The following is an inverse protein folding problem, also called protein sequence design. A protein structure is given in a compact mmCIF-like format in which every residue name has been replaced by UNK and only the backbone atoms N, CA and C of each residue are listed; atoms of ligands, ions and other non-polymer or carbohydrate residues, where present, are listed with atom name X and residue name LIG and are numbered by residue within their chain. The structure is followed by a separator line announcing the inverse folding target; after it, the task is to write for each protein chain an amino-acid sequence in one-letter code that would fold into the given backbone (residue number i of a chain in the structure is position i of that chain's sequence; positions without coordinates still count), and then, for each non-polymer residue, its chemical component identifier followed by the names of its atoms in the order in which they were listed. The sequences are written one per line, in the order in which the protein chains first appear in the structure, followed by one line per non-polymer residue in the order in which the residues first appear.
data_IF_194063010927
#
_entry.id   IF_194063010927
#
_cell.length_a   1.000
_cell.length_b   1.000
_cell.length_c   1.000
_cell.angle_alpha   90.00
_cell.angle_beta   90.00
_cell.angle_gamma   90.00
#
_symmetry.space_group_name_H-M   'P 1'
#
loop_
_entity.id
_entity.type
_entity.pdbx_description
1 polymer ?
#
# COMPACT_ATOMS: atom_id res chain seq x y z
N UNK A 1 -7.04 10.38 56.40
CA UNK A 1 -7.67 9.99 55.29
C UNK A 1 -6.07 10.30 54.83
N UNK A 2 -5.61 8.98 53.82
CA UNK A 2 -4.39 9.76 53.02
C UNK A 2 -5.12 9.41 51.62
N UNK A 3 -4.55 10.68 50.97
CA UNK A 3 -4.63 10.43 49.30
C UNK A 3 -3.55 9.71 49.32
N UNK A 4 -4.14 8.73 48.08
CA UNK A 4 -3.12 7.87 46.82
C UNK A 4 -2.88 8.63 46.24
N UNK A 5 -1.11 9.03 45.39
CA UNK A 5 -1.36 9.76 44.18
C UNK A 5 -2.01 8.95 42.97
N UNK A 6 -2.53 9.58 42.40
CA UNK A 6 -3.61 9.37 41.12
C UNK A 6 -1.86 9.17 40.41
N UNK A 7 -1.69 8.11 40.01
CA UNK A 7 -0.49 8.17 39.39
C UNK A 7 -1.18 8.87 37.51
N UNK A 8 -0.46 9.61 37.05
CA UNK A 8 -1.20 9.88 35.52
C UNK A 8 -1.03 8.42 34.85
N UNK A 9 -1.81 8.13 34.28
CA UNK A 9 -2.46 7.29 33.42
C UNK A 9 -1.32 7.17 32.10
N UNK A 10 -0.80 6.58 31.42
CA UNK A 10 0.94 6.51 31.31
C UNK A 10 0.17 6.24 29.61
N UNK A 11 -0.08 7.76 28.69
CA UNK A 11 0.01 7.55 27.25
C UNK A 11 0.33 6.33 26.67
N UNK A 12 -0.25 5.56 26.49
CA UNK A 12 0.21 4.25 26.03
C UNK A 12 1.10 4.87 24.34
N UNK A 13 2.49 4.82 24.27
CA UNK A 13 3.42 5.59 23.33
C UNK A 13 2.89 4.52 22.10
N UNK A 14 1.41 5.86 21.04
CA UNK A 14 1.74 5.12 19.70
C UNK A 14 3.20 4.30 19.02
N UNK A 15 2.44 3.42 18.38
CA UNK A 15 3.65 3.09 17.14
C UNK A 15 3.29 3.58 15.84
N UNK A 16 3.80 3.96 15.48
CA UNK A 16 4.12 4.51 13.38
C UNK A 16 3.72 3.27 12.82
N UNK A 17 2.68 3.44 11.85
CA UNK A 17 2.51 2.44 10.91
C UNK A 17 2.93 3.47 9.43
N UNK A 18 3.56 2.71 8.58
CA UNK A 18 3.92 3.93 7.67
C UNK A 18 3.21 3.52 6.34
N UNK A 19 2.35 4.11 5.88
CA UNK A 19 1.48 3.45 4.80
C UNK A 19 1.82 4.61 3.48
N UNK A 20 2.54 3.80 2.67
CA UNK A 20 2.52 4.16 1.19
C UNK A 20 1.86 3.69 0.03
N UNK A 21 0.96 4.53 -0.77
CA UNK A 21 0.33 4.14 -1.83
C UNK A 21 0.90 4.71 -3.08
N UNK A 22 1.58 3.87 -4.01
CA UNK A 22 2.00 4.15 -5.17
C UNK A 22 1.10 4.21 -6.63
N UNK A 23 0.34 5.51 -6.94
CA UNK A 23 -0.60 5.19 -7.93
C UNK A 23 -0.01 5.83 -9.51
N UNK A 24 -0.40 4.79 -10.13
CA UNK A 24 -0.34 5.09 -11.57
C UNK A 24 -1.04 6.15 -11.93
N UNK A 25 -0.58 6.96 -12.33
CA UNK A 25 -1.31 8.49 -13.30
C UNK A 25 -0.87 8.35 -14.59
N UNK A 26 -0.58 7.27 -15.17
CA UNK A 26 -0.43 7.24 -16.54
C UNK A 26 -1.68 7.56 -17.78
N UNK A 27 -1.37 7.84 -19.09
CA UNK A 27 -2.32 7.77 -19.90
C UNK A 27 -3.43 6.99 -19.67
N UNK A 28 -3.10 5.82 -19.53
CA UNK A 28 -3.81 5.03 -19.70
C UNK A 28 -4.63 4.78 -18.51
N UNK A 29 -4.56 4.92 -17.27
CA UNK A 29 -5.29 5.48 -16.23
C UNK A 29 -6.73 6.28 -16.45
N UNK A 30 -6.77 7.27 -17.82
CA UNK A 30 -7.56 7.89 -17.90
C UNK A 30 -9.07 7.55 -17.52
N UNK A 31 -9.75 8.42 -17.70
CA UNK A 31 -11.28 7.77 -17.33
C UNK A 31 -11.64 7.36 -16.35
N UNK A 32 -12.40 6.19 -16.72
CA UNK A 32 -12.89 5.44 -14.96
C UNK A 32 -12.52 4.81 -14.27
N UNK A 33 -10.97 4.80 -15.14
CA UNK A 33 -9.79 3.89 -14.00
C UNK A 33 -9.72 4.77 -12.53
N UNK A 34 -9.20 5.97 -13.41
CA UNK A 34 -8.67 7.20 -12.34
C UNK A 34 -10.02 7.83 -11.36
N UNK A 35 -10.89 7.83 -12.21
CA UNK A 35 -12.28 8.37 -11.10
C UNK A 35 -12.54 7.11 -9.86
N UNK A 36 -12.33 6.33 -10.23
CA UNK A 36 -12.27 4.90 -9.51
C UNK A 36 -11.50 5.24 -8.03
N UNK A 37 -10.54 5.45 -9.07
CA UNK A 37 -9.32 5.02 -7.57
C UNK A 37 -9.81 6.22 -6.71
N UNK A 38 -9.68 7.67 -7.28
CA UNK A 38 -10.08 8.68 -6.21
C UNK A 38 -11.32 8.57 -5.36
N UNK A 39 -12.41 7.87 -6.17
CA UNK A 39 -13.25 7.99 -5.38
C UNK A 39 -13.38 6.84 -4.33
N UNK A 40 -12.89 5.59 -4.32
CA UNK A 40 -12.15 4.70 -3.03
C UNK A 40 -11.17 5.36 -2.69
N UNK A 41 -10.05 5.63 -2.96
CA UNK A 41 -9.30 5.95 -1.91
C UNK A 41 -9.92 7.51 -0.62
N UNK A 42 -10.56 8.04 -1.63
CA UNK A 42 -11.47 8.89 -0.50
C UNK A 42 -12.55 8.18 0.49
N UNK A 43 -13.12 7.33 0.58
CA UNK A 43 -13.95 6.84 1.31
C UNK A 43 -12.61 5.65 2.15
N UNK A 44 -11.54 5.43 1.77
CA UNK A 44 -10.65 4.35 2.33
C UNK A 44 -10.05 5.74 3.68
N UNK A 45 -9.99 6.74 2.80
CA UNK A 45 -9.49 7.83 3.88
C UNK A 45 -9.78 8.58 4.82
N UNK A 46 -11.09 8.61 4.86
CA UNK A 46 -12.32 9.01 5.45
C UNK A 46 -13.12 7.96 6.45
N UNK A 47 -13.26 6.81 5.53
CA UNK A 47 -14.17 5.98 6.64
C UNK A 47 -13.21 4.92 6.97
N UNK A 48 -13.08 3.86 6.32
CA UNK A 48 -12.20 2.38 6.38
C UNK A 48 -10.83 2.51 7.19
N UNK A 49 -9.97 3.26 6.79
CA UNK A 49 -8.77 3.21 8.06
C UNK A 49 -9.06 3.84 8.92
N UNK A 50 -9.84 4.88 8.90
CA UNK A 50 -9.91 5.24 10.49
C UNK A 50 -10.66 4.14 11.63
N UNK A 51 -12.22 3.44 10.76
CA UNK A 51 -12.83 2.41 11.71
C UNK A 51 -11.49 1.51 12.10
N UNK A 52 -10.32 1.39 11.20
CA UNK A 52 -9.78 0.19 11.47
C UNK A 52 -8.55 0.20 12.63
N UNK A 53 -8.09 1.88 12.84
CA UNK A 53 -7.59 2.16 13.79
C UNK A 53 -8.45 2.38 15.20
N UNK A 54 -9.55 2.98 15.41
CA UNK A 54 -10.23 2.54 16.32
C UNK A 54 -10.41 1.28 17.17
N UNK A 55 -10.14 -0.10 16.23
CA UNK A 55 -9.78 -0.64 17.24
C UNK A 55 -8.36 -1.06 17.41
N UNK A 56 -7.17 -0.38 17.35
CA UNK A 56 -6.38 -0.16 17.58
C UNK A 56 -6.02 1.11 17.93
N UNK A 57 -5.94 1.78 19.87
CA UNK A 57 -5.63 2.61 20.27
C UNK A 57 -3.91 3.29 20.14
N UNK A 58 -3.16 2.21 20.08
CA UNK A 58 -1.97 2.08 20.16
C UNK A 58 -1.11 2.24 18.80
N UNK A 59 -1.71 2.58 17.82
CA UNK A 59 -1.31 2.69 16.17
C UNK A 59 -1.60 4.26 15.83
N UNK A 60 -0.53 4.77 15.01
CA UNK A 60 -0.81 5.91 14.63
C UNK A 60 -0.40 5.49 12.81
N UNK A 61 -0.90 5.55 12.31
CA UNK A 61 -1.16 5.83 10.63
C UNK A 61 -0.51 6.94 10.16
N UNK A 62 0.70 6.88 9.76
CA UNK A 62 1.05 7.62 8.61
C UNK A 62 1.17 7.36 7.11
N UNK A 63 0.00 8.36 6.42
CA UNK A 63 -0.47 8.15 5.14
C UNK A 63 0.83 8.84 4.24
N UNK A 64 1.30 8.20 2.93
CA UNK A 64 1.32 9.01 1.77
C UNK A 64 1.60 8.40 0.86
N UNK A 65 1.13 9.20 -0.41
CA UNK A 65 0.75 8.86 -1.62
C UNK A 65 2.33 9.22 -2.92
N UNK A 66 2.61 8.31 -3.45
CA UNK A 66 3.57 8.71 -4.94
C UNK A 66 2.42 8.55 -5.72
N UNK A 67 2.57 9.91 -6.52
CA UNK A 67 1.89 9.29 -7.43
C UNK A 67 3.10 9.35 -9.01
N UNK A 68 2.63 8.61 -9.81
CA UNK A 68 3.42 8.13 -10.99
C UNK A 68 3.05 8.47 -12.12
N UNK A 69 3.76 8.97 -13.39
CA UNK A 69 3.19 9.25 -15.02
C UNK A 69 4.86 8.96 -15.65
N UNK A 70 5.14 10.47 -16.27
CA UNK A 70 6.91 10.58 -17.18
C UNK A 70 7.34 10.62 -15.84
N UNK A 71 7.53 10.87 -14.32
CA UNK A 71 7.90 11.21 -13.42
C UNK A 71 7.71 10.72 -12.20
N UNK A 72 7.91 10.59 -11.10
CA UNK A 72 7.71 10.10 -9.99
C UNK A 72 7.72 11.33 -8.72
N UNK A 73 6.08 11.31 -8.00
CA UNK A 73 6.68 12.48 -6.82
C UNK A 73 5.74 12.39 -6.20
N UNK A 74 5.99 12.79 -4.91
CA UNK A 74 5.22 13.05 -3.63
C UNK A 74 3.24 13.74 -3.87
N UNK A 75 2.24 13.44 -3.50
CA UNK A 75 1.23 13.83 -4.00
C UNK A 75 0.81 14.34 -2.62
N UNK A 76 1.06 13.44 -1.68
CA UNK A 76 0.79 13.58 -0.17
C UNK A 76 2.05 12.70 0.77
N UNK A 77 3.02 14.12 1.34
CA UNK A 77 4.29 13.86 1.87
C UNK A 77 5.48 14.99 1.21
N UNK A 78 6.88 14.23 1.30
CA UNK A 78 7.36 13.13 1.63
C UNK A 78 7.48 13.25 3.40
N UNK A 79 6.81 14.13 4.26
CA UNK A 79 6.99 14.15 5.87
C UNK A 79 5.35 13.01 5.79
N UNK A 80 5.85 12.42 6.82
CA UNK A 80 4.84 11.30 7.08
C UNK A 80 3.32 12.35 7.80
N UNK A 81 2.26 12.30 6.78
CA UNK A 81 0.94 12.47 7.32
C UNK A 81 -0.11 11.93 8.33
N UNK A 82 0.01 11.86 9.47
CA UNK A 82 -0.72 11.48 10.34
C UNK A 82 -2.63 11.09 9.44
N UNK A 83 -3.05 10.39 9.80
CA UNK A 83 -4.61 9.98 8.72
C UNK A 83 -5.67 11.10 8.70
N UNK A 84 -5.76 11.21 10.23
CA UNK A 84 -6.50 12.47 10.99
C UNK A 84 -6.28 13.93 9.30
N UNK A 85 -5.16 14.32 9.56
CA UNK A 85 -4.73 15.19 8.78
C UNK A 85 -4.99 15.41 7.74
N UNK A 86 -5.17 13.89 6.90
CA UNK A 86 -5.04 13.56 5.43
C UNK A 86 -6.60 14.61 4.78
N UNK A 87 -5.84 15.30 3.73
CA UNK A 87 -6.76 15.45 2.63
C UNK A 87 -6.44 14.82 1.22
N UNK A 88 -7.70 14.18 1.00
CA UNK A 88 -7.34 13.76 -0.58
C UNK A 88 -7.32 14.53 -1.32
N UNK A 89 -6.48 14.98 -2.25
CA UNK A 89 -6.58 15.54 -3.70
C UNK A 89 -6.81 14.51 -4.48
N UNK A 90 -7.49 14.45 -6.19
CA UNK A 90 -7.90 14.17 -7.18
C UNK A 90 -6.48 13.84 -7.64
N UNK A 91 -6.30 12.59 -8.07
CA UNK A 91 -5.19 12.29 -9.12
C UNK A 91 -5.80 12.23 -10.76
N UNK A 92 -4.86 12.90 -11.30
CA UNK A 92 -5.30 13.03 -12.91
C UNK A 92 -3.95 12.39 -13.72
N UNK A 93 -4.32 11.86 -14.76
CA UNK A 93 -3.77 11.13 -15.50
C UNK A 93 -3.28 11.63 -16.59
N UNK A 94 -2.16 11.42 -16.65
CA UNK A 94 -1.47 11.80 -17.86
C UNK A 94 0.23 11.46 -18.23
N UNK A 95 0.27 11.29 -19.33
CA UNK A 95 2.01 10.78 -19.65
C UNK A 95 2.34 9.29 -19.66
N UNK A 96 3.47 9.08 -19.45
CA UNK A 96 3.87 7.63 -19.35
C UNK A 96 3.95 6.61 -18.34
N UNK A 97 4.40 5.67 -17.48
CA UNK A 97 4.62 4.94 -16.90
C UNK A 97 5.60 4.73 -16.07
N UNK A 98 6.37 5.56 -15.18
CA UNK A 98 8.05 5.59 -14.66
C UNK A 98 7.92 4.79 -12.97
N UNK A 99 7.43 3.61 -13.51
CA UNK A 99 7.15 2.96 -11.96
C UNK A 99 8.60 2.23 -11.50
N UNK A 100 9.73 2.56 -12.04
CA UNK A 100 10.71 2.43 -11.15
C UNK A 100 11.43 3.39 -10.43
N UNK A 101 11.13 4.53 -11.03
CA UNK A 101 11.39 6.02 -10.08
C UNK A 101 10.16 5.98 -9.24
N UNK A 102 9.27 5.46 -9.36
CA UNK A 102 7.99 5.59 -7.97
C UNK A 102 8.70 4.41 -7.13
N UNK A 103 9.18 3.17 -7.17
CA UNK A 103 9.90 2.54 -6.45
C UNK A 103 10.93 3.07 -5.60
N UNK A 104 12.26 3.81 -6.62
CA UNK A 104 12.98 4.52 -6.29
C UNK A 104 12.84 5.67 -5.08
N UNK A 105 11.98 6.38 -5.30
CA UNK A 105 11.22 7.38 -4.61
C UNK A 105 10.50 6.88 -3.16
N UNK A 106 10.04 5.53 -3.21
CA UNK A 106 9.72 5.00 -2.14
C UNK A 106 11.03 4.64 -1.19
N UNK A 107 11.62 4.01 -1.97
CA UNK A 107 13.15 3.38 -1.12
C UNK A 107 13.80 4.66 -0.73
N UNK A 108 13.67 6.18 -0.72
CA UNK A 108 14.23 7.18 0.20
C UNK A 108 13.53 7.16 1.04
N UNK A 109 12.68 6.87 1.48
CA UNK A 109 11.42 6.74 2.64
C UNK A 109 11.66 5.98 3.56
N UNK A 110 12.06 4.14 3.05
CA UNK A 110 12.23 3.10 3.31
C UNK A 110 13.63 3.13 4.40
N UNK A 111 14.80 3.91 4.03
CA UNK A 111 16.17 4.45 4.50
C UNK A 111 15.61 4.34 6.06
N UNK A 112 16.55 3.84 6.67
CA UNK A 112 16.77 3.65 8.07
C UNK A 112 16.58 4.74 8.86
N UNK A 113 17.12 5.98 8.72
CA UNK A 113 17.50 7.09 9.32
C UNK A 113 15.78 8.08 8.93
N UNK A 114 15.03 7.48 8.37
CA UNK A 114 13.90 8.17 7.51
C UNK A 114 12.85 7.49 8.26
N UNK A 115 12.86 6.01 8.81
CA UNK A 115 12.00 5.54 9.29
C UNK A 115 12.19 5.33 10.78
N UNK A 116 10.51 5.16 11.53
CA UNK A 116 10.43 5.41 13.58
C UNK A 116 11.26 4.29 13.62
N UNK A 117 12.18 4.09 14.45
CA UNK A 117 12.99 3.55 15.87
C UNK A 117 11.82 2.39 16.06
N UNK A 118 10.96 2.17 16.59
CA UNK A 118 9.91 1.54 16.60
C UNK A 118 8.57 0.83 15.62
N UNK A 119 8.43 1.38 14.55
CA UNK A 119 7.42 1.86 13.90
C UNK A 119 7.19 0.21 13.45
N UNK A 120 5.93 0.30 13.09
CA UNK A 120 5.65 -1.51 12.55
C UNK A 120 6.13 -1.33 11.50
N UNK A 121 5.69 -3.01 10.15
CA UNK A 121 6.27 -3.22 9.40
C UNK A 121 5.60 -1.94 8.40
N UNK A 122 5.86 -1.41 7.58
CA UNK A 122 5.34 -0.41 6.57
C UNK A 122 4.34 -1.17 5.46
N UNK A 123 3.17 -0.42 5.30
CA UNK A 123 2.53 -1.06 4.19
C UNK A 123 3.11 -0.67 2.59
N UNK A 124 2.96 -0.73 1.44
CA UNK A 124 3.03 -0.68 0.68
C UNK A 124 2.08 -0.82 -0.71
N UNK A 125 1.19 -0.04 -1.65
CA UNK A 125 0.56 -0.31 -2.63
C UNK A 125 0.85 -0.02 -3.28
N UNK A 126 0.98 -1.09 -4.75
CA UNK A 126 1.00 -0.57 -5.96
C UNK A 126 -0.14 -0.48 -6.57
N UNK A 127 -0.64 0.37 -7.55
CA UNK A 127 -1.51 0.68 -8.07
C UNK A 127 -1.02 0.89 -9.34
N UNK A 128 -1.44 -0.04 -10.45
CA UNK A 128 -1.32 0.08 -11.68
C UNK A 128 -1.99 -0.07 -12.90
N UNK A 129 -1.95 -0.13 -14.13
CA UNK A 129 -3.07 -0.81 -15.30
C UNK A 129 -1.76 -1.08 -16.61
N UNK A 130 -0.67 -1.03 -16.49
CA UNK A 130 0.20 -1.16 -17.32
C UNK A 130 1.57 -1.54 -17.07
N UNK A 131 2.34 -1.52 -18.00
CA UNK A 131 4.00 -1.78 -17.95
C UNK A 131 4.58 -0.47 -17.97
N UNK A 132 5.55 -0.44 -17.02
CA UNK A 132 6.83 0.47 -16.83
C UNK A 132 7.15 0.64 -18.36
N UNK A 133 7.18 2.25 -18.59
CA UNK A 133 7.93 2.81 -19.92
C UNK A 133 9.29 2.61 -19.82
N UNK A 134 10.06 2.52 -18.32
CA UNK A 134 11.20 2.49 -18.50
C UNK A 134 12.39 1.53 -18.86
N UNK A 135 13.17 1.36 -19.21
CA UNK A 135 13.99 0.30 -19.29
C UNK A 135 14.32 -0.91 -18.29
N UNK A 136 13.49 -1.79 -18.92
CA UNK A 136 13.71 -3.00 -17.61
C UNK A 136 14.49 -3.31 -16.31
N UNK A 137 15.62 -3.22 -16.71
CA UNK A 137 17.00 -3.07 -16.07
C UNK A 137 16.65 -1.95 -14.65
N UNK A 138 16.66 -0.44 -15.22
CA UNK A 138 15.89 0.09 -14.18
C UNK A 138 14.96 0.08 -13.34
N UNK A 139 13.70 -0.80 -13.34
CA UNK A 139 12.75 -1.04 -12.47
C UNK A 139 13.30 -2.60 -11.77
N UNK A 140 14.35 -3.28 -12.53
CA UNK A 140 14.67 -4.69 -11.68
C UNK A 140 16.23 -3.65 -10.85
N UNK A 141 16.29 -2.73 -10.73
CA UNK A 141 17.73 -2.46 -10.15
C UNK A 141 16.66 -1.57 -9.13
N UNK A 142 15.32 -1.17 -9.59
CA UNK A 142 14.53 -0.35 -7.97
C UNK A 142 14.12 -1.54 -7.46
N UNK A 143 13.61 -2.40 -7.72
CA UNK A 143 13.12 -3.50 -6.82
C UNK A 143 14.12 -4.01 -6.10
N UNK A 144 15.53 -4.76 -6.86
CA UNK A 144 16.61 -4.94 -5.59
C UNK A 144 17.21 -4.34 -4.58
N UNK A 145 17.13 -2.73 -4.73
CA UNK A 145 17.15 -1.61 -3.98
C UNK A 145 16.39 -1.91 -2.95
N UNK A 146 15.17 -1.99 -3.66
CA UNK A 146 14.00 -1.98 -2.37
C UNK A 146 14.03 -3.52 -1.30
N UNK A 147 14.35 -4.17 -1.98
CA UNK A 147 14.35 -5.68 -1.25
C UNK A 147 16.14 -5.39 -0.52
N UNK A 148 16.90 -5.29 -0.98
CA UNK A 148 18.37 -4.28 0.04
C UNK A 148 17.97 -3.79 1.07
N UNK A 149 16.96 -2.96 1.37
CA UNK A 149 17.02 -2.04 2.77
C UNK A 149 15.84 -2.94 3.72
N UNK A 150 16.64 -2.28 4.96
CA UNK A 150 16.14 -3.39 6.17
C UNK A 150 14.29 -3.22 6.68
N UNK A 151 14.07 -2.04 6.14
CA UNK A 151 12.30 -1.54 5.95
C UNK A 151 11.97 -2.40 4.39
N UNK A 152 12.60 -2.01 3.64
CA UNK A 152 11.71 -3.00 1.91
C UNK A 152 11.36 -4.24 2.27
N UNK A 153 12.47 -4.93 2.93
CA UNK A 153 12.36 -6.57 3.67
C UNK A 153 11.24 -7.00 4.30
N UNK A 154 11.11 -5.58 5.31
CA UNK A 154 10.34 -6.10 6.04
C UNK A 154 8.32 -5.26 6.06
N UNK A 155 8.48 -4.66 4.76
CA UNK A 155 7.29 -3.83 4.25
C UNK A 155 6.90 -4.74 3.82
N UNK A 156 5.32 -4.94 4.02
CA UNK A 156 3.89 -5.64 3.38
C UNK A 156 3.35 -4.83 2.04
N UNK A 157 3.79 -5.19 0.89
CA UNK A 157 3.88 -5.05 -0.05
C UNK A 157 2.97 -5.94 -1.21
N UNK A 158 1.89 -5.33 -1.90
CA UNK A 158 0.87 -5.52 -2.25
C UNK A 158 0.76 -5.10 -3.58
N UNK A 159 0.27 -5.80 -4.92
CA UNK A 159 0.09 -4.74 -5.85
C UNK A 159 -1.19 -5.31 -6.44
N UNK A 160 -1.82 -4.24 -6.90
CA UNK A 160 -3.28 -4.21 -8.02
C UNK A 160 -2.82 -3.57 -9.35
N UNK A 161 -3.29 -4.99 -10.11
CA UNK A 161 -3.22 -4.42 -11.57
C UNK A 161 -4.49 -4.12 -12.34
N UNK A 162 -5.01 -3.10 -13.00
CA UNK A 162 -6.32 -2.98 -13.62
C UNK A 162 -5.80 -3.37 -15.29
N UNK A 163 -7.11 -4.27 -15.42
CA UNK A 163 -6.89 -4.31 -17.00
C UNK A 163 -7.10 -5.74 -16.72
N UNK A 164 -7.07 -6.32 -18.15
CA UNK A 164 -7.66 -8.00 -18.69
C UNK A 164 -5.66 -8.35 -19.13
N UNK A 165 -5.77 -9.00 -18.02
CA UNK A 165 -4.31 -10.22 -17.83
C UNK A 165 -4.14 -10.58 -19.62
N UNK A 166 -2.85 -10.73 -19.55
CA UNK A 166 -2.17 -10.50 -21.22
C UNK A 166 -2.21 -10.15 -22.37
N UNK A 167 -3.29 -9.13 -22.07
CA UNK A 167 -3.77 -8.29 -22.65
C UNK A 167 -3.27 -6.50 -22.90
N UNK A 168 -3.46 -6.29 -22.03
CA UNK A 168 -3.28 -4.94 -21.46
C UNK A 168 -2.72 -4.84 -20.23
N UNK A 169 -2.09 -6.03 -19.29
CA UNK A 169 -1.38 -6.11 -18.03
C UNK A 169 -0.37 -7.25 -18.16
N UNK A 170 1.08 -6.84 -17.74
CA UNK A 170 2.14 -7.68 -17.89
C UNK A 170 2.14 -7.68 -15.73
N UNK A 171 1.55 -8.83 -15.64
CA UNK A 171 1.43 -9.62 -14.42
C UNK A 171 2.91 -10.01 -13.67
N UNK A 172 3.61 -9.98 -14.58
CA UNK A 172 5.24 -10.21 -14.31
C UNK A 172 5.78 -9.36 -13.71
N UNK A 173 5.57 -8.21 -14.36
CA UNK A 173 5.96 -6.86 -13.17
C UNK A 173 5.70 -6.37 -12.71
N UNK A 174 4.53 -6.30 -12.07
CA UNK A 174 3.97 -5.91 -10.89
C UNK A 174 4.08 -6.69 -9.95
N UNK A 175 4.25 -8.59 -10.28
CA UNK A 175 4.30 -9.25 -9.16
C UNK A 175 6.06 -9.79 -8.28
N UNK A 176 7.03 -8.57 -9.26
CA UNK A 176 7.90 -8.74 -8.47
C UNK A 176 8.39 -7.68 -7.44
N UNK A 177 6.97 -6.46 -7.57
CA UNK A 177 6.99 -5.70 -6.39
C UNK A 177 6.17 -6.23 -5.21
N UNK A 178 5.39 -6.99 -5.32
CA UNK A 178 4.82 -8.19 -4.12
C UNK A 178 5.77 -8.50 -3.40
N UNK A 179 5.76 -8.78 -2.18
CA UNK A 179 6.27 -9.21 -0.92
C UNK A 179 6.53 -10.69 -1.59
N UNK A 180 8.28 -11.01 -1.44
CA UNK A 180 7.93 -12.47 -1.54
C UNK A 180 7.64 -13.41 -1.67
N UNK A 181 6.84 -13.37 0.20
CA UNK A 181 5.79 -14.16 1.00
C UNK A 181 4.28 -14.59 0.48
N UNK A 182 4.60 -13.32 -0.49
CA UNK A 182 3.15 -13.62 -0.65
C UNK A 182 3.03 -13.72 -2.60
N UNK A 183 4.35 -13.62 -3.25
CA UNK A 183 3.99 -13.73 -4.38
C UNK A 183 3.08 -15.06 -5.17
N UNK A 184 3.36 -15.87 -4.18
CA UNK A 184 2.78 -17.54 -5.09
C UNK A 184 1.40 -17.76 -4.33
N UNK A 185 0.82 -17.04 -2.92
CA UNK A 185 -0.31 -17.49 -2.63
C UNK A 185 -1.32 -15.83 -3.15
N UNK A 186 -0.53 -14.87 -2.54
CA UNK A 186 -1.61 -14.05 -3.60
C UNK A 186 -1.64 -13.41 -4.65
N UNK A 187 -0.19 -13.04 -4.91
CA UNK A 187 0.34 -12.62 -6.66
C UNK A 187 -0.52 -11.55 -6.69
N UNK A 188 -0.29 -10.72 -7.58
CA UNK A 188 -1.17 -10.12 -8.04
C UNK A 188 -2.71 -9.61 -8.09
N UNK A 189 -3.74 -8.56 -7.29
CA UNK A 189 -4.85 -8.49 -7.56
C UNK A 189 -5.02 -7.67 -8.74
N UNK A 190 -5.97 -8.86 -8.98
CA UNK A 190 -6.14 -8.34 -10.90
C UNK A 190 -7.62 -7.63 -10.92
N UNK A 191 -7.54 -6.39 -11.05
CA UNK A 191 -9.15 -5.96 -11.37
C UNK A 191 -9.78 -5.63 -12.85
N UNK A 192 -10.57 -6.47 -12.75
CA UNK A 192 -10.97 -6.27 -14.81
C UNK A 192 -12.21 -5.41 -14.92
N UNK A 193 -12.79 -4.64 -13.58
CA UNK A 193 -14.01 -3.74 -13.55
C UNK A 193 -13.80 -3.12 -12.22
N UNK A 194 -14.84 -1.81 -12.21
CA UNK A 194 -14.95 -1.46 -11.46
C UNK A 194 -15.13 -1.99 -9.54
N UNK A 195 -15.98 -2.63 -9.49
CA UNK A 195 -16.43 -3.10 -8.77
C UNK A 195 -15.22 -4.09 -8.21
N UNK A 196 -14.40 -4.52 -8.76
CA UNK A 196 -13.28 -5.88 -7.77
C UNK A 196 -12.22 -4.76 -7.92
N UNK A 197 -11.77 -3.70 -8.64
CA UNK A 197 -10.84 -2.35 -8.40
C UNK A 197 -10.93 -1.75 -6.69
N UNK A 198 -12.38 -1.56 -6.66
CA UNK A 198 -12.79 -1.15 -5.30
C UNK A 198 -12.43 -2.52 -4.07
N UNK A 199 -13.24 -3.49 -4.31
CA UNK A 199 -12.92 -4.14 -3.83
C UNK A 199 -11.36 -4.22 -3.05
N UNK A 200 -10.31 -4.72 -4.23
CA UNK A 200 -9.37 -5.00 -4.05
C UNK A 200 -8.61 -3.88 -2.81
N UNK A 201 -8.67 -2.45 -3.50
CA UNK A 201 -7.93 -1.57 -2.84
C UNK A 201 -8.61 -1.31 -1.19
N UNK A 202 -9.77 -1.66 -1.06
CA UNK A 202 -10.08 -1.78 0.30
C UNK A 202 -9.81 -3.19 1.05
N UNK A 203 -9.74 -4.13 0.47
CA UNK A 203 -9.25 -5.14 1.12
C UNK A 203 -7.75 -4.79 1.28
N UNK A 204 -7.28 -4.71 0.58
CA UNK A 204 -4.93 -4.27 0.85
C UNK A 204 -5.42 -3.49 1.75
N UNK A 205 -5.75 -2.38 2.16
CA UNK A 205 -5.34 -1.35 2.44
C UNK A 205 -5.82 -1.47 4.21
N UNK A 206 -6.80 -2.19 4.20
CA UNK A 206 -8.11 -2.90 5.42
C UNK A 206 -6.56 -3.78 6.23
N UNK A 207 -6.61 -4.97 5.51
CA UNK A 207 -6.04 -6.51 5.33
C UNK A 207 -3.90 -5.70 5.57
N UNK A 208 -3.71 -5.07 4.77
CA UNK A 208 -2.08 -5.03 5.33
C UNK A 208 -2.35 -4.07 6.84
N UNK A 209 -2.71 -3.31 7.02
CA UNK A 209 -2.83 -2.40 8.23
C UNK A 209 -3.26 -3.00 9.34
N UNK A 210 -3.85 -3.88 9.66
CA UNK A 210 -4.38 -5.18 10.45
C UNK A 210 -3.10 -5.95 10.69
N UNK A 211 -2.79 -6.40 9.21
CA UNK A 211 -1.36 -7.57 9.70
C UNK A 211 -0.16 -6.74 10.12
N UNK A 212 -0.37 -5.52 9.68
CA UNK A 212 1.25 -5.26 10.33
C UNK A 212 1.28 -4.59 11.80
N UNK A 213 -0.12 -4.52 12.30
CA UNK A 213 -0.21 -4.04 13.64
C UNK A 213 -0.42 -5.20 14.63
N UNK A 214 -0.96 -6.53 14.14
CA UNK A 214 -0.44 -7.42 14.72
C UNK A 214 0.45 -8.35 14.94
N UNK A 215 1.25 -7.90 14.29
CA UNK A 215 3.12 -8.63 13.95
C UNK A 215 3.76 -8.21 15.52
N UNK A 216 2.91 -7.17 16.58
CA UNK A 216 3.84 -7.17 17.62
C UNK A 216 3.67 -8.39 18.59
N UNK A 217 2.80 -9.45 18.10
CA UNK A 217 2.75 -10.31 19.65
C UNK A 217 3.36 -11.32 19.50
N UNK A 218 4.20 -11.19 18.44
CA UNK A 218 5.36 -12.35 18.00
C UNK A 218 6.76 -11.64 18.17
N UNK A 219 6.77 -11.03 18.03
CA UNK A 219 8.72 -10.02 18.41
C UNK A 219 9.47 -10.32 19.64
N UNK A 220 8.06 -11.12 20.62
CA UNK A 220 8.82 -11.23 22.26
C UNK A 220 9.32 -13.00 22.45
N UNK A 221 9.22 -13.31 21.11
CA UNK A 221 9.88 -14.79 21.07
C UNK A 221 10.98 -14.85 20.87
N UNK A 222 12.20 -15.73 21.54
CA UNK A 222 13.25 -15.77 21.25
C UNK A 222 13.81 -16.25 20.11
N UNK A 223 14.85 -15.27 19.32
CA UNK A 223 15.50 -15.93 18.32
C UNK A 223 15.39 -16.89 17.21
N UNK A 224 14.84 -16.91 16.34
CA UNK A 224 14.78 -18.07 14.86
C UNK A 224 13.34 -17.83 14.36
N UNK A 225 12.50 -17.62 14.53
CA UNK A 225 10.79 -17.57 13.78
C UNK A 225 10.80 -16.23 13.07
N UNK A 226 10.99 -15.92 11.37
CA UNK A 226 10.72 -14.75 11.14
C UNK A 226 9.30 -14.25 11.70
N UNK A 227 8.66 -13.23 11.56
CA UNK A 227 7.58 -13.09 12.22
C UNK A 227 6.47 -13.09 10.75
N UNK A 228 6.01 -13.91 10.90
CA UNK A 228 5.19 -14.54 9.53
C UNK A 228 3.98 -13.68 9.79
N UNK A 229 3.80 -12.75 9.06
CA UNK A 229 2.64 -11.97 8.65
C UNK A 229 1.75 -12.82 7.77
N UNK A 230 0.26 -12.68 8.21
CA UNK A 230 -0.19 -13.30 7.71
C UNK A 230 -1.65 -12.50 6.94
N UNK A 231 -2.04 -12.38 6.22
CA UNK A 231 -3.15 -11.58 5.27
C UNK A 231 -4.26 -12.99 5.39
N UNK A 232 -5.52 -11.87 5.97
CA UNK A 232 -6.56 -12.88 5.09
C UNK A 232 -6.82 -13.33 4.03
N UNK A 233 -7.59 -14.18 3.19
CA UNK A 233 -7.74 -14.47 1.74
C UNK A 233 -8.33 -13.12 0.78
N UNK A 234 -8.28 -12.70 0.07
CA UNK A 234 -8.40 -11.76 -1.02
C UNK A 234 -10.00 -12.02 -1.38
N UNK A 235 -10.71 -10.80 -1.57
CA UNK A 235 -12.24 -11.20 -1.75
C UNK A 235 -12.28 -12.34 -2.80
N UNK A 236 -12.87 -13.18 -2.55
CA UNK A 236 -13.01 -14.14 -3.89
C UNK A 236 -13.69 -13.48 -4.85
N UNK A 237 -13.28 -13.46 -6.19
CA UNK A 237 -13.78 -12.99 -7.70
C UNK A 237 -15.26 -13.81 -7.73
N UNK A 238 -16.04 -13.05 -7.01
CA UNK A 238 -17.39 -13.10 -7.57
C UNK A 238 -16.84 -13.20 -8.83
N UNK A 239 -17.81 -13.92 -9.38
CA UNK A 239 -17.92 -14.17 -10.93
C UNK A 239 -19.66 -13.65 -11.53
N UNK A 240 -19.46 -12.74 -11.21
CA UNK A 240 -20.43 -11.87 -11.35
C UNK A 240 -20.67 -12.18 -12.94
N UNK A 241 -21.74 -12.80 -14.04
CA UNK A 241 -21.33 -13.15 -14.79
C UNK A 241 -21.26 -11.50 -15.51
N UNK A 242 -20.55 -10.82 -15.91
CA UNK A 242 -20.32 -9.19 -17.01
C UNK A 242 -21.19 -9.27 -17.86
N UNK A 243 -22.39 -8.88 -17.62
CA UNK A 243 -23.09 -8.13 -18.54
C UNK A 243 -21.85 -7.01 -18.86
N UNK A 244 -21.90 -7.32 -20.29
CA UNK A 244 -20.39 -6.74 -21.15
C UNK A 244 -20.39 -5.34 -21.30
N UNK A 245 -20.69 -4.46 -20.26
CA UNK A 245 -20.74 -2.85 -20.05
C UNK A 245 -19.83 -2.79 -18.97
N UNK A 246 -19.66 -3.55 -17.99
CA UNK A 246 -18.88 -3.04 -17.12
C UNK A 246 -17.09 -3.52 -17.14
N UNK A 247 -16.21 -3.35 -18.02
CA UNK A 247 -15.43 -3.71 -18.46
C UNK A 247 -14.55 -2.44 -18.50
N UNK A 248 -13.36 -2.54 -17.75
CA UNK A 248 -12.65 -0.97 -17.87
C UNK A 248 -12.03 -1.12 -19.78
#
# INVERSE_FOLDING_TARGET
MSDAPVLPVDEIAKRDLEFFLLADCSSSMSGEKIATLNHVMREIVNTDLPSVLENQPNVQLNFRVIEFASDARFSIGPDPVPLENVTWRDLSANGATATADAINLLCTQLATDRMPKRGLPPVCILISDGMCTQPTEAYENAIRSLESLPWGKKSIRLAIGIGRLGADLEEDELKKFVMPAFRDEIGVLNAQNKSQLVKYIRWASVAASIASSMTKSKMDSPAGSGAHVILPPPPEDLVEPTNGTDVF
#
